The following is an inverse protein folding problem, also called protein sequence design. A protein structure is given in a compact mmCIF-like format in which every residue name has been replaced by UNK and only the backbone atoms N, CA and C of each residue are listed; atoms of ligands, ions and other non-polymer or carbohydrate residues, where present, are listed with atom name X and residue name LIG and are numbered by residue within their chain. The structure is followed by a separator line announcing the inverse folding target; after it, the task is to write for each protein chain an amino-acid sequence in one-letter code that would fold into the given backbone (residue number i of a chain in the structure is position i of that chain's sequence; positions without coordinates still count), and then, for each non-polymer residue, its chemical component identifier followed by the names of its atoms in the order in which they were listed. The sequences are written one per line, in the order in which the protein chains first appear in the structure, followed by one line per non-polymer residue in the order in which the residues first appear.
data_IF_254828604677
#
_entry.id   IF_254828604677
#
_cell.length_a   1.000
_cell.length_b   1.000
_cell.length_c   1.000
_cell.angle_alpha   90.00
_cell.angle_beta   90.00
_cell.angle_gamma   90.00
#
_symmetry.space_group_name_H-M   'P 1'
#
loop_
_entity.id
_entity.type
_entity.pdbx_description
1 polymer ?
#
# COMPACT_ATOMS: atom_id res chain seq x y z
N UNK A 1 3.44 0.22 20.62
CA UNK A 1 2.55 1.17 19.63
C UNK A 1 2.89 1.87 18.84
N UNK A 2 4.27 1.89 18.74
CA UNK A 2 5.05 3.14 17.32
C UNK A 2 5.12 1.95 16.85
N UNK A 3 5.77 0.55 16.66
CA UNK A 3 6.53 -0.18 15.21
C UNK A 3 4.96 -0.63 14.62
N UNK A 4 3.93 -0.44 15.29
CA UNK A 4 2.62 -0.93 14.45
C UNK A 4 1.81 0.24 13.75
N UNK A 5 1.70 1.76 14.09
CA UNK A 5 1.66 2.75 13.28
C UNK A 5 2.89 2.75 12.02
N UNK A 6 4.21 2.59 12.43
CA UNK A 6 5.26 2.80 10.65
C UNK A 6 4.70 1.15 9.82
N UNK A 7 4.46 0.32 11.02
CA UNK A 7 4.21 -0.67 9.63
C UNK A 7 2.37 -0.68 8.83
N UNK A 8 2.23 0.36 9.73
CA UNK A 8 0.78 0.73 8.67
C UNK A 8 0.46 1.47 8.20
N UNK A 9 1.80 2.38 8.06
CA UNK A 9 2.16 3.61 7.46
C UNK A 9 3.17 3.13 6.12
N UNK A 10 4.19 2.25 6.36
CA UNK A 10 4.61 1.58 4.95
C UNK A 10 3.83 0.28 4.47
N UNK A 11 3.00 0.13 4.99
CA UNK A 11 2.06 -1.12 4.22
C UNK A 11 1.01 -0.06 3.69
N UNK A 12 0.40 0.92 4.26
CA UNK A 12 -0.30 2.02 3.29
C UNK A 12 0.26 2.33 1.56
N UNK A 13 1.66 2.84 2.17
CA UNK A 13 2.56 3.15 0.84
C UNK A 13 2.80 1.77 -0.23
N UNK A 14 3.17 0.85 0.39
CA UNK A 14 3.54 -0.17 -0.22
C UNK A 14 2.20 -0.56 -1.21
N UNK A 15 1.11 -1.04 -1.00
CA UNK A 15 0.04 -1.28 -1.46
C UNK A 15 -0.32 -0.22 -2.68
N UNK A 16 0.26 1.09 -2.43
CA UNK A 16 0.32 2.11 -3.40
C UNK A 16 0.87 1.86 -4.70
N UNK A 17 1.95 1.29 -4.14
CA UNK A 17 2.89 1.32 -5.02
C UNK A 17 3.32 -0.60 -5.57
N UNK A 18 2.27 -0.97 -4.94
CA UNK A 18 2.62 -2.42 -5.61
C UNK A 18 1.00 -2.78 -6.15
N UNK A 19 -0.02 -2.20 -5.73
CA UNK A 19 -1.54 -2.81 -6.27
C UNK A 19 -2.11 -2.00 -7.09
N UNK A 20 -1.95 -0.47 -6.44
CA UNK A 20 -2.90 0.08 -7.06
C UNK A 20 -1.85 1.38 -8.04
N UNK A 21 -0.64 1.18 -8.32
CA UNK A 21 0.43 1.76 -9.58
C UNK A 21 -0.11 2.04 -10.99
N UNK A 22 -0.79 1.09 -11.21
CA UNK A 22 -1.69 0.88 -12.47
C UNK A 22 -2.87 0.86 -12.40
N UNK A 23 -3.49 1.13 -11.58
CA UNK A 23 -5.33 1.23 -11.33
C UNK A 23 -5.66 2.54 -10.99
N UNK A 24 -6.69 2.89 -11.88
CA UNK A 24 -7.26 4.37 -11.80
C UNK A 24 -8.38 3.84 -10.97
N UNK A 25 -8.33 4.33 -9.29
CA UNK A 25 -9.43 3.76 -8.37
C UNK A 25 -10.57 4.92 -8.44
N UNK A 26 -11.66 4.48 -9.18
CA UNK A 26 -12.64 4.75 -9.15
C UNK A 26 -13.78 4.54 -7.57
N UNK A 27 -13.49 5.58 -6.40
CA UNK A 27 -14.70 5.42 -5.84
C UNK A 27 -15.71 5.99 -5.32
N UNK A 28 -17.02 5.99 -5.30
CA UNK A 28 -18.23 6.63 -5.69
C UNK A 28 -17.96 7.12 -4.21
N UNK A 29 -17.61 6.54 -3.07
CA UNK A 29 -17.52 6.99 -1.20
C UNK A 29 -15.94 8.19 -1.41
N UNK A 30 -16.65 9.29 -0.52
CA UNK A 30 -15.05 10.10 -0.48
C UNK A 30 -14.43 9.35 0.78
N UNK A 31 -13.48 9.11 0.53
CA UNK A 31 -12.30 8.16 1.61
C UNK A 31 -12.60 6.71 1.69
N UNK A 32 -13.46 5.66 0.42
CA UNK A 32 -13.55 4.81 0.15
C UNK A 32 -11.77 4.12 -0.01
N UNK A 33 -11.02 4.49 -0.92
CA UNK A 33 -9.56 3.97 -1.72
C UNK A 33 -9.00 4.20 0.03
N UNK A 34 -9.38 5.37 0.81
CA UNK A 34 -8.32 5.62 1.72
C UNK A 34 -8.41 3.80 3.10
N UNK A 35 -9.57 3.59 3.04
CA UNK A 35 -10.02 2.54 3.86
C UNK A 35 -9.44 1.10 3.28
N UNK A 36 -9.62 0.84 1.86
CA UNK A 36 -9.60 -0.34 0.99
C UNK A 36 -7.98 -0.58 0.84
N UNK A 37 -6.94 1.01 0.67
CA UNK A 37 -5.57 0.65 0.83
C UNK A 37 -5.47 0.46 2.42
N UNK A 38 -6.17 0.69 3.38
CA UNK A 38 -5.28 0.46 5.05
C UNK A 38 -6.20 -1.27 4.85
N UNK A 39 -7.09 -1.70 4.75
CA UNK A 39 -7.60 -2.78 5.22
C UNK A 39 -6.46 -3.50 4.45
N UNK A 40 -6.09 -3.76 3.11
CA UNK A 40 -4.88 -4.11 1.85
C UNK A 40 -4.04 -4.24 2.39
N UNK A 41 -3.44 -2.89 3.72
CA UNK A 41 -2.19 -2.96 3.91
C UNK A 41 -2.45 -3.51 5.31
N UNK A 42 -3.36 -4.18 5.75
CA UNK A 42 -3.32 -4.73 7.14
C UNK A 42 -2.94 -6.20 6.67
N UNK A 43 -3.71 -6.45 5.53
CA UNK A 43 -4.10 -7.91 5.28
C UNK A 43 -2.77 -8.77 4.36
N UNK A 44 -2.52 -7.66 3.69
CA UNK A 44 -1.23 -7.94 2.60
C UNK A 44 0.12 -6.85 2.87
N UNK A 45 0.39 -6.65 3.88
CA UNK A 45 1.44 -5.30 4.50
C UNK A 45 2.55 -6.12 4.37
N UNK A 46 2.80 -7.20 4.96
CA UNK A 46 3.90 -8.56 5.36
C UNK A 46 4.26 -9.05 3.99
N UNK A 47 3.55 -9.09 3.17
CA UNK A 47 4.38 -9.66 1.34
C UNK A 47 4.21 -7.89 0.82
N UNK A 48 2.97 -7.00 0.42
CA UNK A 48 3.45 -5.71 0.03
C UNK A 48 5.06 -5.31 0.27
N UNK A 49 5.02 -5.02 1.53
CA UNK A 49 6.64 -4.07 1.87
C UNK A 49 7.91 -4.40 1.35
N UNK A 50 7.62 -6.00 0.88
CA UNK A 50 9.18 -6.45 0.77
C UNK A 50 8.53 -6.19 -1.13
N UNK A 51 7.69 -6.38 -1.57
CA UNK A 51 7.43 -6.57 -3.24
C UNK A 51 7.59 -5.10 -3.59
N UNK A 52 7.12 -3.80 -2.97
CA UNK A 52 7.35 -2.45 -2.71
C UNK A 52 9.01 -1.93 -2.97
N UNK A 53 9.52 -2.71 -2.24
CA UNK A 53 11.02 -2.31 -1.99
C UNK A 53 11.92 -2.82 -3.54
N UNK A 54 10.99 -4.27 -4.02
CA UNK A 54 12.08 -4.68 -4.83
C UNK A 54 11.38 -3.96 -5.97
N UNK A 55 9.91 -3.21 -6.20
CA UNK A 55 10.04 -2.93 -7.21
C UNK A 55 10.74 -1.25 -7.26
N UNK A 56 10.82 -0.77 -6.07
CA UNK A 56 11.34 0.88 -6.08
C UNK A 56 13.07 0.41 -6.44
N UNK A 57 13.57 -0.49 -6.17
CA UNK A 57 15.28 -0.81 -6.53
C UNK A 57 15.46 -1.06 -7.88
N UNK A 58 14.09 -2.56 -8.59
CA UNK A 58 14.46 -2.89 -10.16
C UNK A 58 14.22 -1.69 -10.98
N UNK A 59 12.46 -0.99 -10.89
CA UNK A 59 11.81 -0.70 -11.57
C UNK A 59 11.87 1.05 -11.32
N UNK A 60 13.02 1.66 -10.72
CA UNK A 60 12.53 3.15 -10.32
C UNK A 60 13.93 3.21 -11.65
N UNK A 61 14.07 3.21 -12.86
CA UNK A 61 14.81 3.16 -14.27
C UNK A 61 13.38 3.88 -15.05
#
# INVERSE_FOLDING_TARGET
MVGLIIYLALGYWAVGETIYKNKILFSTQTGGIFIEKLVSALMLGWICIPVAIIKLIFFRR
#
